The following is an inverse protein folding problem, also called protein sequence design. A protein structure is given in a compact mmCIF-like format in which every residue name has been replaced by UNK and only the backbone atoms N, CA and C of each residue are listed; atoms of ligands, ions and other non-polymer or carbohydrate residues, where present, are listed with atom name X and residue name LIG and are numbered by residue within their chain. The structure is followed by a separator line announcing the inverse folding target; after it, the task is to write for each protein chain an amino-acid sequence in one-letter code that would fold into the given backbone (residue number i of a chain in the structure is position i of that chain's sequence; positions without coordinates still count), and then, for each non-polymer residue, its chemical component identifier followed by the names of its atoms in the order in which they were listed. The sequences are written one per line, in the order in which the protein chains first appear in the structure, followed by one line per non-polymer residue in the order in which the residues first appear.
data_IF_567509205636
#
_entry.id   IF_567509205636
#
_cell.length_a   1.000
_cell.length_b   1.000
_cell.length_c   1.000
_cell.angle_alpha   90.00
_cell.angle_beta   90.00
_cell.angle_gamma   90.00
#
_symmetry.space_group_name_H-M   'P 1'
#
loop_
_entity.id
_entity.type
_entity.pdbx_description
1 polymer ?
#
# COMPACT_ATOMS: atom_id res chain seq x y z
N UNK A 1 -27.29 -5.00 -2.80
CA UNK A 1 -26.63 -3.94 -1.86
C UNK A 1 -26.98 -3.90 -0.88
N UNK A 2 -25.94 -3.92 0.29
CA UNK A 2 -26.21 -3.80 1.76
C UNK A 2 -26.61 -2.18 1.35
N UNK A 3 -27.87 -2.40 1.75
CA UNK A 3 -27.94 -0.65 2.56
C UNK A 3 -26.79 -0.12 3.41
N UNK A 4 -25.89 0.59 2.55
CA UNK A 4 -25.17 1.67 3.26
C UNK A 4 -25.65 2.74 3.88
N UNK A 5 -26.00 2.33 5.52
CA UNK A 5 -26.15 3.14 6.35
C UNK A 5 -24.79 4.47 6.46
N UNK A 6 -25.64 5.50 5.60
CA UNK A 6 -24.56 6.66 5.71
C UNK A 6 -24.37 6.65 7.39
N UNK A 7 -23.71 6.81 7.70
CA UNK A 7 -23.49 7.51 8.87
C UNK A 7 -22.74 9.06 8.23
N UNK A 8 -23.57 9.77 8.56
CA UNK A 8 -23.10 11.47 7.88
C UNK A 8 -22.91 12.26 9.46
N UNK A 9 -22.15 11.66 10.66
CA UNK A 9 -21.32 12.54 11.74
C UNK A 9 -21.19 11.54 12.20
N UNK A 10 -19.61 11.35 13.02
CA UNK A 10 -18.95 10.50 13.93
C UNK A 10 -19.01 11.35 15.44
N UNK A 11 -19.34 10.17 16.07
CA UNK A 11 -18.37 11.05 17.71
C UNK A 11 -17.23 11.52 18.02
N UNK A 12 -17.11 12.55 18.15
CA UNK A 12 -15.98 12.86 18.60
C UNK A 12 -15.07 13.11 19.88
N UNK A 13 -14.28 13.08 20.48
CA UNK A 13 -13.96 13.64 21.79
C UNK A 13 -12.46 14.95 21.52
N UNK A 14 -12.51 15.92 21.50
CA UNK A 14 -11.14 16.89 21.78
C UNK A 14 -10.18 15.76 22.98
N UNK A 15 -8.78 15.35 21.99
CA UNK A 15 -7.80 15.06 22.94
C UNK A 15 -6.94 16.50 23.19
N UNK A 16 -5.84 15.93 24.03
CA UNK A 16 -4.89 17.26 24.14
C UNK A 16 -3.79 16.62 23.28
N UNK A 17 -2.93 18.08 22.72
CA UNK A 17 -2.12 17.54 21.63
C UNK A 17 -0.89 16.21 21.72
N UNK A 18 -1.18 15.44 20.37
CA UNK A 18 -0.89 13.97 20.92
C UNK A 18 0.36 13.65 19.71
N UNK A 19 1.10 12.98 19.31
CA UNK A 19 1.93 12.73 17.95
C UNK A 19 0.93 11.23 17.01
N UNK A 20 0.84 11.58 15.61
CA UNK A 20 0.30 10.76 14.94
C UNK A 20 1.72 9.83 14.81
N UNK A 21 1.50 8.36 14.80
CA UNK A 21 2.73 7.35 14.61
C UNK A 21 2.19 7.21 12.80
N UNK A 22 1.01 7.41 12.32
CA UNK A 22 1.01 6.68 10.58
C UNK A 22 0.59 7.70 10.47
N UNK A 23 1.08 8.34 8.98
CA UNK A 23 -0.10 9.00 7.51
C UNK A 23 -0.51 7.46 6.64
N UNK A 24 -1.89 7.48 6.03
CA UNK A 24 -2.21 6.58 5.83
C UNK A 24 -2.97 7.48 4.62
N UNK A 25 -2.80 7.19 3.46
CA UNK A 25 -2.68 7.81 1.72
C UNK A 25 -4.15 7.33 0.86
N UNK A 26 -4.95 7.82 0.79
CA UNK A 26 -6.11 6.81 0.19
C UNK A 26 -6.70 7.59 -0.93
N UNK A 27 -6.49 6.91 -1.75
CA UNK A 27 -7.46 7.68 -3.47
C UNK A 27 -7.27 6.67 -4.50
N UNK A 28 -7.63 7.09 -5.73
CA UNK A 28 -7.93 6.62 -6.85
C UNK A 28 -6.14 5.99 -6.97
N UNK A 29 -6.80 4.60 -7.78
CA UNK A 29 -5.08 4.67 -8.62
C UNK A 29 -4.55 5.44 -9.31
N UNK A 30 -2.96 5.98 -9.54
CA UNK A 30 -2.98 7.01 -10.42
C UNK A 30 -3.03 8.80 -9.89
N UNK A 31 -3.75 8.81 -8.44
CA UNK A 31 -4.12 10.34 -8.25
C UNK A 31 -2.52 10.98 -7.12
N UNK A 32 -1.84 10.43 -7.54
CA UNK A 32 -0.37 10.23 -6.74
C UNK A 32 -0.03 9.83 -5.86
N UNK A 33 -0.53 9.02 -4.96
CA UNK A 33 0.12 8.59 -3.67
C UNK A 33 1.42 8.06 -2.93
N UNK A 34 1.72 7.66 -4.40
CA UNK A 34 3.31 7.07 -4.38
C UNK A 34 4.14 8.37 -4.60
N UNK A 35 3.49 9.09 -5.09
CA UNK A 35 4.58 10.32 -5.94
C UNK A 35 4.84 11.58 -4.16
N UNK A 36 3.31 11.11 -3.88
CA UNK A 36 3.18 12.38 -2.58
C UNK A 36 3.84 11.49 -1.52
N UNK A 37 3.87 10.07 -0.95
CA UNK A 37 4.54 9.61 -0.16
C UNK A 37 6.00 9.66 -0.27
N UNK A 38 6.40 9.26 -1.34
CA UNK A 38 8.05 9.64 -2.02
C UNK A 38 8.94 10.76 -1.79
N UNK A 39 7.59 11.90 -1.94
CA UNK A 39 8.26 13.12 -1.47
C UNK A 39 8.20 14.03 -0.33
N UNK A 40 7.46 13.32 0.38
CA UNK A 40 7.22 13.38 2.17
C UNK A 40 8.21 13.07 2.70
N UNK A 41 8.73 11.49 2.47
CA UNK A 41 9.97 10.60 3.20
C UNK A 41 11.45 11.18 2.21
N UNK A 42 11.52 12.02 1.19
CA UNK A 42 13.05 12.74 0.54
C UNK A 42 12.46 14.15 1.26
N UNK A 43 12.02 14.87 1.55
CA UNK A 43 11.97 16.05 2.57
C UNK A 43 12.26 15.91 3.69
N UNK A 44 11.79 15.04 4.32
CA UNK A 44 12.44 14.75 5.64
C UNK A 44 12.51 13.50 5.66
N UNK A 45 13.66 12.83 6.21
CA UNK A 45 14.01 11.10 5.90
C UNK A 45 14.43 11.15 7.33
N UNK A 46 14.58 12.20 8.72
CA UNK A 46 14.54 11.65 9.99
C UNK A 46 13.29 11.82 10.30
N UNK A 47 12.35 12.54 10.15
CA UNK A 47 10.29 12.40 10.24
C UNK A 47 10.42 11.24 10.13
N UNK A 48 9.72 11.52 8.86
CA UNK A 48 9.26 10.00 7.93
C UNK A 48 9.78 8.53 7.03
N UNK A 49 9.27 7.78 7.04
CA UNK A 49 9.42 6.34 7.01
C UNK A 49 8.61 5.58 6.21
N UNK A 50 8.74 4.53 5.64
CA UNK A 50 7.98 3.93 5.15
C UNK A 50 8.51 2.33 5.34
N UNK A 51 7.08 1.55 5.27
CA UNK A 51 7.28 -0.15 5.45
C UNK A 51 8.19 -0.55 4.55
N UNK A 52 8.91 -1.13 4.94
CA UNK A 52 9.47 -2.46 3.64
C UNK A 52 8.63 -3.47 3.79
N UNK A 53 8.32 -3.76 1.93
CA UNK A 53 7.21 -4.87 1.71
C UNK A 53 8.20 -6.11 1.53
N UNK A 54 7.47 -7.33 1.81
CA UNK A 54 8.04 -8.59 1.80
C UNK A 54 7.74 -9.74 0.31
N UNK A 55 8.28 -10.28 -0.17
CA UNK A 55 7.68 -11.19 -1.32
C UNK A 55 8.11 -12.47 -1.52
N UNK A 56 7.56 -13.58 -1.96
CA UNK A 56 7.85 -14.56 -2.12
C UNK A 56 8.48 -14.73 -3.33
N UNK A 57 8.87 -13.61 -4.11
CA UNK A 57 9.64 -13.93 -5.63
C UNK A 57 11.42 -14.30 -4.87
N UNK A 58 12.03 -14.96 -5.26
CA UNK A 58 13.38 -14.98 -5.30
C UNK A 58 14.22 -14.11 -5.50
N UNK A 59 15.46 -13.44 -4.83
CA UNK A 59 16.06 -12.51 -4.84
C UNK A 59 16.83 -12.44 -5.78
N UNK A 60 17.48 -11.51 -6.44
CA UNK A 60 18.01 -11.26 -8.11
C UNK A 60 19.85 -11.13 -7.16
N UNK A 61 20.06 -11.41 -7.70
CA UNK A 61 22.21 -11.03 -7.63
C UNK A 61 22.12 -9.71 -7.57
N UNK A 62 21.73 -8.70 -7.99
CA UNK A 62 21.44 -7.45 -8.29
C UNK A 62 21.09 -6.69 -7.16
N UNK A 63 19.96 -7.42 -6.14
CA UNK A 63 19.19 -7.28 -4.88
C UNK A 63 19.64 -7.60 -3.98
N UNK A 64 19.59 -7.08 -2.56
CA UNK A 64 19.64 -7.26 -1.24
C UNK A 64 18.55 -7.39 -0.44
N UNK A 65 18.11 -8.49 0.64
CA UNK A 65 17.86 -8.56 1.60
C UNK A 65 17.57 -7.40 2.49
N UNK A 66 15.87 -6.70 2.49
CA UNK A 66 16.26 -5.84 3.66
C UNK A 66 16.59 -4.48 3.07
N UNK A 67 16.82 -4.35 1.64
CA UNK A 67 16.28 -3.33 0.67
C UNK A 67 15.82 -2.46 0.19
N UNK A 68 14.62 -3.27 -0.52
CA UNK A 68 13.76 -3.26 -1.79
C UNK A 68 12.60 -3.70 -0.84
N UNK A 69 12.63 -5.12 -0.30
CA UNK A 69 12.04 -6.15 -0.25
C UNK A 69 12.92 -6.66 0.93
N UNK A 70 11.77 -7.44 2.21
CA UNK A 70 11.88 -8.63 2.62
C UNK A 70 11.60 -9.89 1.92
N UNK A 71 12.83 -10.53 1.47
CA UNK A 71 12.68 -11.94 0.95
C UNK A 71 12.41 -13.36 1.66
N UNK A 72 11.15 -13.52 1.48
CA UNK A 72 10.78 -14.94 2.78
C UNK A 72 10.62 -16.04 1.39
N UNK A 73 10.29 -17.43 1.95
CA UNK A 73 9.75 -18.28 1.32
C UNK A 73 7.63 -18.60 1.41
N UNK A 74 7.53 -18.99 0.31
CA UNK A 74 6.08 -18.81 -0.01
C UNK A 74 5.45 -19.24 1.15
N UNK A 75 5.84 -20.34 1.72
CA UNK A 75 5.12 -21.28 2.60
C UNK A 75 5.21 -20.40 3.83
N UNK A 76 6.34 -19.73 4.70
CA UNK A 76 6.58 -18.73 5.75
C UNK A 76 5.42 -17.61 5.68
N UNK A 77 5.40 -16.82 4.05
CA UNK A 77 4.11 -15.74 3.61
C UNK A 77 2.74 -16.45 3.52
N UNK A 78 2.50 -17.68 3.28
CA UNK A 78 0.98 -18.21 3.36
C UNK A 78 0.73 -18.45 5.08
N UNK A 79 1.61 -18.91 5.67
CA UNK A 79 0.95 -19.02 6.73
C UNK A 79 1.12 -17.65 7.99
N UNK A 80 1.87 -16.95 7.67
CA UNK A 80 1.77 -15.51 7.97
C UNK A 80 0.52 -14.21 7.65
N UNK A 81 0.33 -15.16 6.95
CA UNK A 81 -1.09 -14.24 6.10
C UNK A 81 -2.24 -14.65 6.72
N UNK A 82 -2.34 -16.25 7.18
CA UNK A 82 -3.55 -17.12 7.72
C UNK A 82 -3.27 -16.46 9.31
N UNK A 83 -2.24 -16.13 9.42
CA UNK A 83 -2.12 -15.51 10.75
C UNK A 83 -2.84 -13.83 11.11
N UNK A 84 -3.04 -13.52 10.27
CA UNK A 84 -3.23 -12.08 10.07
C UNK A 84 -2.19 -11.10 10.08
N UNK A 85 -0.88 -11.64 9.78
CA UNK A 85 0.17 -10.54 10.34
C UNK A 85 0.36 -9.57 9.12
N UNK A 86 -0.16 -9.74 7.99
CA UNK A 86 0.07 -8.49 6.93
C UNK A 86 -1.11 -7.87 6.61
N UNK A 87 -0.92 -6.49 6.69
CA UNK A 87 -1.82 -5.32 6.35
C UNK A 87 -2.44 -5.36 5.11
N UNK A 88 -1.81 -5.75 3.99
CA UNK A 88 -2.34 -6.28 3.09
C UNK A 88 -1.03 -7.02 2.03
N UNK A 89 -1.82 -7.54 1.36
CA UNK A 89 -0.83 -8.89 0.15
C UNK A 89 -1.53 -9.24 -1.15
N UNK A 90 -0.89 -9.99 -1.62
CA UNK A 90 -1.38 -10.69 -3.39
C UNK A 90 -0.86 -11.03 -4.23
N UNK A 91 -1.17 -11.60 -5.09
CA UNK A 91 0.08 -12.19 -5.92
C UNK A 91 0.04 -11.54 -7.35
N UNK A 92 1.45 -11.59 -7.90
CA UNK A 92 2.02 -11.13 -9.14
C UNK A 92 3.00 -12.06 -9.71
N UNK A 93 2.85 -12.46 -11.43
CA UNK A 93 3.71 -13.59 -11.28
C UNK A 93 3.94 -14.42 -11.32
N UNK A 94 3.33 -15.41 -10.07
CA UNK A 94 3.69 -16.73 -9.53
C UNK A 94 3.71 -16.27 -7.79
N UNK A 95 4.10 -15.14 -7.62
CA UNK A 95 4.78 -14.62 -6.30
C UNK A 95 3.84 -13.92 -5.28
N UNK A 96 4.20 -14.26 -4.25
CA UNK A 96 3.16 -13.19 -3.32
C UNK A 96 4.22 -12.03 -2.79
N UNK A 97 3.45 -11.27 -2.51
CA UNK A 97 3.83 -9.53 -2.22
C UNK A 97 3.20 -9.08 -1.04
N UNK A 98 3.31 -8.79 -0.27
CA UNK A 98 2.60 -7.78 1.26
C UNK A 98 3.28 -7.07 1.79
N UNK A 99 2.48 -6.33 2.85
CA UNK A 99 3.30 -5.42 3.76
C UNK A 99 2.80 -6.19 5.09
N UNK A 100 3.97 -6.05 5.71
CA UNK A 100 3.86 -6.67 7.18
C UNK A 100 3.57 -6.11 8.43
N UNK A 101 2.86 -5.56 8.92
CA UNK A 101 2.73 -5.30 9.91
C UNK A 101 3.37 -4.57 11.11
N UNK A 102 4.72 -5.72 11.51
CA UNK A 102 5.70 -5.76 11.71
C UNK A 102 6.62 -4.56 11.49
N UNK A 103 6.61 -4.44 9.83
CA UNK A 103 7.11 -3.27 9.65
C UNK A 103 6.67 -1.79 9.68
N UNK A 104 5.71 -1.78 9.41
CA UNK A 104 4.91 -0.93 10.01
C UNK A 104 5.39 -0.21 11.54
N UNK A 105 5.23 -1.20 12.57
CA UNK A 105 5.62 -0.75 13.89
C UNK A 105 7.45 -0.84 14.04
N UNK A 106 8.09 -1.09 12.95
CA UNK A 106 9.53 -1.08 12.85
C UNK A 106 9.35 0.59 12.66
N UNK A 107 9.17 1.06 11.81
CA UNK A 107 8.76 2.45 11.43
C UNK A 107 8.84 3.04 12.78
N UNK A 108 7.62 2.85 13.30
CA UNK A 108 7.15 3.51 14.46
C UNK A 108 8.32 3.75 15.44
N UNK A 109 8.85 2.38 15.83
CA UNK A 109 9.53 2.27 16.96
C UNK A 109 10.95 2.45 16.29
N UNK A 110 11.26 2.82 15.64
CA UNK A 110 12.62 4.00 14.67
C UNK A 110 12.67 5.38 15.10
N UNK A 111 11.21 6.03 15.83
CA UNK A 111 10.68 7.06 16.16
C UNK A 111 10.29 8.09 14.54
N UNK A 112 10.03 7.78 13.73
CA UNK A 112 9.49 8.09 12.88
C UNK A 112 7.75 7.75 12.39
N UNK A 113 7.74 8.78 11.89
CA UNK A 113 5.90 8.81 11.59
C UNK A 113 5.66 8.05 10.05
N UNK A 114 5.19 6.64 10.27
CA UNK A 114 5.19 5.88 9.28
C UNK A 114 4.15 6.35 8.37
N UNK A 115 4.72 6.31 6.52
CA UNK A 115 3.57 6.44 5.95
C UNK A 115 3.28 5.45 4.76
N UNK A 116 2.19 5.31 4.60
CA UNK A 116 1.65 4.14 4.19
C UNK A 116 0.77 4.50 3.25
N UNK A 117 0.22 4.07 2.01
CA UNK A 117 -0.28 3.75 0.75
C UNK A 117 -1.11 2.89 0.81
N UNK A 118 -2.71 2.59 1.32
CA UNK A 118 -3.11 1.15 1.01
C UNK A 118 -4.79 1.26 0.73
N UNK A 119 -5.31 0.23 0.04
CA UNK A 119 -6.59 0.46 0.23
C UNK A 119 -7.67 0.44 1.24
N UNK A 120 -8.45 1.64 1.28
CA UNK A 120 -9.43 2.00 1.90
C UNK A 120 -10.05 0.62 2.88
N UNK A 121 -10.09 -0.32 2.52
CA UNK A 121 -11.11 -1.60 3.03
C UNK A 121 -10.12 -1.86 4.26
N UNK A 122 -8.84 -1.69 4.57
CA UNK A 122 -7.91 -1.95 5.11
C UNK A 122 -7.57 -0.96 6.72
N UNK A 123 -8.20 0.45 6.31
CA UNK A 123 -8.39 1.90 7.59
C UNK A 123 -8.61 1.12 8.77
N UNK A 124 -9.75 0.16 8.94
CA UNK A 124 -10.09 -0.74 9.87
C UNK A 124 -9.03 -1.65 11.03
N UNK A 125 -7.84 -1.89 10.20
CA UNK A 125 -7.39 -2.66 10.87
C UNK A 125 -6.03 -1.37 11.05
N UNK A 126 -5.56 -0.49 10.56
CA UNK A 126 -5.13 0.59 10.82
C UNK A 126 -5.73 1.80 12.23
N UNK A 127 -6.88 1.91 12.20
CA UNK A 127 -7.96 2.45 13.02
C UNK A 127 -7.96 2.10 14.50
N UNK A 128 -6.53 1.79 15.47
CA UNK A 128 -5.62 1.24 16.38
C UNK A 128 -5.28 2.43 17.25
N UNK A 129 -4.99 2.55 18.63
CA UNK A 129 -4.05 3.85 19.36
C UNK A 129 -3.08 2.85 19.09
N UNK A 130 -2.60 1.25 18.83
CA UNK A 130 -1.17 1.09 18.44
C UNK A 130 -0.53 2.23 16.99
N UNK A 131 -1.18 2.09 16.26
CA UNK A 131 -1.04 2.80 14.74
C UNK A 131 -1.51 4.08 14.67
N UNK A 132 -2.51 5.07 14.93
CA UNK A 132 -3.23 6.27 15.44
C UNK A 132 -3.29 7.13 14.33
N UNK A 133 -3.78 6.74 12.84
CA UNK A 133 -3.41 6.96 11.30
C UNK A 133 -4.25 8.63 11.69
N UNK A 134 -3.58 9.10 10.74
CA UNK A 134 -3.90 10.34 10.34
C UNK A 134 -4.19 9.93 8.93
N UNK A 135 -5.44 9.89 8.50
CA UNK A 135 -5.70 9.55 7.08
C UNK A 135 -6.35 10.45 5.84
N UNK A 136 -5.20 10.40 5.12
CA UNK A 136 -5.15 11.63 4.23
C UNK A 136 -5.90 11.35 2.54
N UNK A 137 -7.19 11.77 2.13
CA UNK A 137 -7.88 11.37 1.07
C UNK A 137 -7.42 12.43 0.13
N UNK A 138 -6.81 11.52 -1.28
CA UNK A 138 -6.70 12.30 -2.24
C UNK A 138 -7.40 12.43 -3.32
N UNK A 139 -8.23 13.46 -3.07
CA UNK A 139 -9.15 13.31 -4.28
C UNK A 139 -8.96 13.25 -5.75
N UNK A 140 -9.46 12.50 -6.81
CA UNK A 140 -8.77 12.90 -8.00
C UNK A 140 -9.20 14.01 -8.56
N UNK A 141 -8.39 14.49 -9.32
CA UNK A 141 -8.72 15.64 -10.26
C UNK A 141 -9.61 15.55 -10.90
N UNK A 142 -10.21 16.92 -11.43
CA UNK A 142 -10.78 16.56 -13.05
C UNK A 142 -10.01 15.55 -14.05
N UNK A 143 -10.81 14.98 -15.05
CA UNK A 143 -11.00 13.80 -15.36
C UNK A 143 -9.49 14.29 -16.84
N UNK A 144 -9.49 15.38 -17.18
CA UNK A 144 -8.96 15.42 -18.51
C UNK A 144 -7.10 15.70 -17.25
N UNK A 145 -7.62 16.73 -16.42
CA UNK A 145 -5.93 16.21 -15.83
C UNK A 145 -5.44 14.89 -15.34
N UNK A 146 -6.60 14.59 -14.91
CA UNK A 146 -6.03 13.20 -14.03
C UNK A 146 -5.43 12.19 -15.26
N UNK A 147 -6.01 12.21 -16.61
CA UNK A 147 -5.30 11.79 -18.20
C UNK A 147 -3.59 12.02 -18.18
N UNK A 148 -4.14 13.35 -17.90
CA UNK A 148 -2.78 14.14 -18.18
C UNK A 148 -1.65 13.48 -17.41
N UNK A 149 -1.88 13.25 -15.87
CA UNK A 149 -1.57 12.77 -14.90
C UNK A 149 -0.39 11.48 -15.08
N UNK A 150 -1.54 10.89 -15.31
CA UNK A 150 -1.23 9.21 -15.57
C UNK A 150 -0.28 8.92 -16.82
N UNK A 151 -0.86 10.12 -17.96
CA UNK A 151 0.55 9.90 -19.34
C UNK A 151 1.87 10.34 -18.94
N UNK A 152 1.86 11.40 -18.16
CA UNK A 152 3.25 11.87 -17.64
C UNK A 152 3.92 10.44 -16.81
N UNK A 153 3.07 10.29 -15.59
CA UNK A 153 3.31 9.32 -15.22
C UNK A 153 3.70 7.88 -16.06
N UNK A 154 3.27 7.82 -16.98
CA UNK A 154 4.00 6.33 -18.21
C UNK A 154 5.29 7.02 -18.52
N UNK A 155 5.05 8.12 -19.27
CA UNK A 155 6.61 8.97 -19.62
C UNK A 155 7.72 8.70 -19.13
N UNK A 156 7.41 9.35 -17.36
CA UNK A 156 9.07 9.67 -16.56
C UNK A 156 9.00 8.35 -15.47
N UNK A 157 8.39 6.89 -15.97
CA UNK A 157 8.64 5.68 -15.15
C UNK A 157 8.13 5.98 -13.82
N UNK A 158 7.51 6.41 -13.53
CA UNK A 158 6.49 6.90 -12.23
C UNK A 158 5.58 5.34 -12.38
N UNK A 159 5.01 5.37 -13.48
CA UNK A 159 4.31 3.80 -13.47
C UNK A 159 5.05 2.74 -13.48
N UNK A 160 6.17 3.00 -12.25
CA UNK A 160 6.50 0.91 -12.16
C UNK A 160 5.84 0.53 -10.96
N UNK A 161 5.57 -0.32 -11.02
CA UNK A 161 4.52 -1.72 -10.38
C UNK A 161 5.71 -1.69 -9.16
N UNK A 162 5.99 -1.07 -8.46
CA UNK A 162 7.00 -0.72 -7.34
C UNK A 162 6.09 -1.54 -5.69
N UNK A 163 4.69 -0.98 -5.65
CA UNK A 163 3.99 -1.29 -5.27
C UNK A 163 2.42 -1.22 -5.46
N UNK A 164 2.01 -3.10 -5.44
CA UNK A 164 1.00 -3.77 -5.99
C UNK A 164 -0.28 -3.17 -5.09
N UNK A 165 -1.10 -2.07 -5.30
CA UNK A 165 -2.39 -2.02 -5.01
C UNK A 165 -3.25 -3.59 -5.15
N UNK A 166 -3.31 -4.63 -4.37
CA UNK A 166 -3.53 -5.48 -4.63
C UNK A 166 -5.29 -5.77 -4.72
N UNK A 167 -5.86 -5.57 -5.88
CA UNK A 167 -7.16 -5.16 -5.86
C UNK A 167 -7.67 -6.98 -6.23
N UNK A 168 -7.79 -6.89 -4.24
CA UNK A 168 -8.80 -8.40 -4.50
C UNK A 168 -9.80 -8.49 -5.29
N UNK A 169 -10.09 -8.96 -6.67
CA UNK A 169 -10.81 -9.72 -7.27
C UNK A 169 -11.34 -11.10 -6.18
N UNK A 170 -12.31 -10.36 -5.45
CA UNK A 170 -13.26 -11.62 -4.71
C UNK A 170 -13.41 -12.86 -5.03
N UNK A 171 -12.31 -13.58 -4.05
CA UNK A 171 -12.31 -15.21 -4.26
C UNK A 171 -13.77 -15.68 -3.56
N UNK A 172 -14.89 -15.59 -4.13
CA UNK A 172 -15.70 -16.54 -3.55
C UNK A 172 -15.32 -18.24 -4.36
N UNK A 173 -14.68 -19.37 -3.71
CA UNK A 173 -14.55 -20.03 -4.34
C UNK A 173 -15.23 -20.32 -6.28
N UNK A 174 -14.03 -20.97 -6.59
CA UNK A 174 -14.39 -21.54 -8.08
C UNK A 174 -13.49 -21.74 -8.73
N UNK A 175 -12.78 -22.11 -9.64
CA UNK A 175 -12.77 -22.51 -10.91
C UNK A 175 -12.84 -21.89 -11.45
N UNK A 176 -12.32 -20.84 -12.33
CA UNK A 176 -11.92 -20.83 -14.07
C UNK A 176 -11.40 -19.50 -14.32
N UNK A 177 -10.07 -19.45 -15.58
CA UNK A 177 -9.18 -18.54 -16.07
C UNK A 177 -10.19 -17.68 -16.17
N UNK A 178 -9.74 -15.99 -16.10
CA UNK A 178 -10.35 -15.09 -16.67
C UNK A 178 -8.98 -14.18 -17.46
N UNK A 179 -9.24 -14.22 -18.25
CA UNK A 179 -7.84 -13.37 -18.56
C UNK A 179 -8.86 -11.89 -19.26
N UNK A 180 -7.94 -10.66 -19.07
CA UNK A 180 -8.24 -9.83 -19.60
C UNK A 180 -6.95 -8.91 -19.60
N UNK A 181 -6.19 -8.88 -20.87
CA UNK A 181 -4.48 -8.30 -21.44
C UNK A 181 -5.58 -7.22 -21.17
N UNK A 182 -4.43 -6.02 -20.91
CA UNK A 182 -3.85 -5.43 -21.36
C UNK A 182 -3.09 -4.26 -20.64
N UNK A 183 -2.11 -4.11 -20.83
CA UNK A 183 -0.74 -2.82 -20.62
C UNK A 183 -0.10 -3.90 -19.27
N UNK A 184 1.09 -4.29 -19.61
CA UNK A 184 2.28 -3.76 -18.99
C UNK A 184 3.17 -5.15 -19.76
N UNK A 185 3.28 -5.45 -20.42
CA UNK A 185 4.25 -5.98 -21.43
C UNK A 185 5.42 -5.28 -22.04
N UNK A 186 5.99 -4.36 -21.39
CA UNK A 186 6.78 -3.06 -21.88
C UNK A 186 7.77 -3.52 -20.55
N UNK A 187 8.85 -4.42 -20.74
CA UNK A 187 10.41 -4.73 -20.25
C UNK A 187 11.27 -5.75 -19.86
N UNK A 188 10.77 -6.81 -21.04
CA UNK A 188 11.62 -7.74 -21.98
C UNK A 188 12.12 -6.98 -22.93
N UNK A 189 12.91 -5.85 -22.52
CA UNK A 189 14.10 -5.30 -23.70
C UNK A 189 14.88 -4.69 -22.41
#
# INVERSE_FOLDING_TARGET
FEKAELLLYEEVARMPPFERKTVVLVGARGVGRRSLKNKLISYDPARFGTPLPHTSRPIRETETDGKVYYFVSREVMEADIADNKYLEWGEHSGHLYGTKLDTLRAVIRSGKMCVVDCSPQYLKILNTPEFMPYVVFIAAPQLEHFRQMHEYGRHHGYGSSRNLTFDRAMSRHGSRRARTLESLASLQE
#
